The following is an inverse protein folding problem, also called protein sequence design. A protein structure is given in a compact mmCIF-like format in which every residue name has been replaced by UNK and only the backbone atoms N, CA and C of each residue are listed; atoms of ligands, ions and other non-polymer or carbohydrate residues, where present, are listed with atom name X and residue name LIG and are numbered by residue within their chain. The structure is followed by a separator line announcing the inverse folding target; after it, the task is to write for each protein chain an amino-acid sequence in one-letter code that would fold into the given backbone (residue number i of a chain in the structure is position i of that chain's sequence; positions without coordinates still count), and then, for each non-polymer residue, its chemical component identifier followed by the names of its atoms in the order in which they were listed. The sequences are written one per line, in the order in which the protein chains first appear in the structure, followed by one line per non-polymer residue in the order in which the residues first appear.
data_IF_390624749646
#
_entry.id   IF_390624749646
#
_cell.length_a   1.000
_cell.length_b   1.000
_cell.length_c   1.000
_cell.angle_alpha   90.00
_cell.angle_beta   90.00
_cell.angle_gamma   90.00
#
_symmetry.space_group_name_H-M   'P 1'
#
loop_
_entity.id
_entity.type
_entity.pdbx_description
1 polymer ?
#
# COMPACT_ATOMS: atom_id res chain seq x y z
N UNK A 1 -13.12 -4.71 4.32
CA UNK A 1 -13.24 -3.18 3.79
C UNK A 1 -11.39 -3.15 3.44
N UNK A 2 -10.87 -2.15 2.34
CA UNK A 2 -9.58 -2.44 1.54
C UNK A 2 -8.51 -1.28 2.55
N UNK A 3 -7.19 -1.73 2.97
CA UNK A 3 -6.72 -0.76 3.44
C UNK A 3 -5.46 -0.27 2.93
N UNK A 4 -5.25 1.23 2.61
CA UNK A 4 -4.75 1.63 1.77
C UNK A 4 -2.85 1.92 2.45
N UNK A 5 -2.24 1.31 2.16
CA UNK A 5 -0.69 1.69 2.85
C UNK A 5 -0.07 1.52 2.07
N UNK A 6 -0.14 2.31 0.78
CA UNK A 6 0.80 2.37 -0.40
C UNK A 6 1.46 3.13 0.10
N UNK A 7 1.53 4.31 0.61
CA UNK A 7 2.59 5.05 1.42
C UNK A 7 3.16 4.75 2.48
N UNK A 8 3.17 3.47 3.27
CA UNK A 8 3.88 3.18 3.88
C UNK A 8 5.06 3.55 4.17
N UNK A 9 6.01 4.01 5.38
CA UNK A 9 7.30 4.76 5.36
C UNK A 9 7.82 2.98 5.51
N UNK A 10 9.58 3.76 5.63
CA UNK A 10 10.66 2.32 5.03
C UNK A 10 10.45 1.66 6.59
N UNK A 11 10.62 -0.11 6.45
CA UNK A 11 10.26 -0.68 7.69
C UNK A 11 11.46 -0.14 8.52
N UNK A 12 10.54 -0.71 9.54
CA UNK A 12 11.51 -0.13 11.02
C UNK A 12 11.17 1.64 11.35
N UNK A 13 10.78 2.19 10.56
CA UNK A 13 10.16 3.65 10.94
C UNK A 13 9.05 4.02 11.84
N UNK A 14 8.80 5.02 12.48
CA UNK A 14 7.59 5.18 12.67
C UNK A 14 6.47 5.01 12.38
N UNK A 15 6.31 5.54 11.35
CA UNK A 15 5.21 5.46 10.47
C UNK A 15 4.95 4.24 10.06
N UNK A 16 5.99 3.17 9.80
CA UNK A 16 5.56 1.94 9.71
C UNK A 16 4.91 1.06 10.89
N UNK A 17 5.45 1.08 12.26
CA UNK A 17 5.39 0.59 13.29
C UNK A 17 4.15 1.25 13.93
N UNK A 18 3.13 1.89 13.25
CA UNK A 18 2.05 2.91 13.59
C UNK A 18 1.14 2.21 12.70
N UNK A 19 1.18 2.10 11.29
CA UNK A 19 0.32 1.04 10.19
C UNK A 19 0.20 -0.02 11.02
N UNK A 20 1.57 -0.76 11.53
CA UNK A 20 1.00 -2.35 11.87
C UNK A 20 -0.02 -2.55 12.82
N UNK A 21 0.19 -1.23 14.03
CA UNK A 21 -0.49 -1.30 15.15
C UNK A 21 -1.67 -1.00 14.86
N UNK A 22 -1.80 -0.02 13.69
CA UNK A 22 -3.51 0.41 13.34
C UNK A 22 -4.30 -0.77 12.55
N UNK A 23 -3.39 -1.44 11.93
CA UNK A 23 -3.74 -2.69 11.20
C UNK A 23 -4.70 -4.04 12.51
N UNK A 24 -3.53 -4.11 13.56
CA UNK A 24 -3.61 -5.00 14.46
C UNK A 24 -4.99 -4.27 15.48
N UNK A 25 -5.25 -3.15 15.61
CA UNK A 25 -6.60 -3.07 16.48
C UNK A 25 -7.51 -2.80 15.52
N UNK A 26 -7.48 -2.50 14.11
CA UNK A 26 -8.66 -2.79 13.27
C UNK A 26 -9.37 -3.98 12.94
N UNK A 27 -8.16 -5.37 13.29
CA UNK A 27 -8.55 -6.74 13.18
C UNK A 27 -9.65 -6.64 14.15
N UNK A 28 -9.36 -5.74 15.21
CA UNK A 28 -10.50 -6.86 16.31
C UNK A 28 -12.08 -6.04 16.01
N UNK A 29 -12.03 -5.17 15.35
CA UNK A 29 -13.48 -4.37 14.98
C UNK A 29 -14.27 -4.54 13.88
N UNK A 30 -12.81 -4.91 12.80
CA UNK A 30 -13.72 -4.90 11.39
C UNK A 30 -12.89 -5.94 10.18
N UNK A 31 -13.78 -6.54 9.23
CA UNK A 31 -12.71 -7.23 8.44
C UNK A 31 -12.02 -6.49 7.59
N UNK A 32 -10.72 -6.87 7.41
CA UNK A 32 -9.37 -5.99 6.00
C UNK A 32 -9.59 -7.42 5.14
N UNK A 33 -10.81 -7.04 4.01
CA UNK A 33 -10.15 -8.05 2.70
C UNK A 33 -9.15 -8.07 2.24
N UNK A 34 -8.48 -6.51 1.70
CA UNK A 34 -6.80 -6.54 1.28
C UNK A 34 -6.25 -5.05 2.27
N UNK A 35 -5.35 -5.34 1.59
CA UNK A 35 -3.93 -4.14 2.25
C UNK A 35 -3.27 -4.14 0.45
N UNK A 36 -3.82 -2.02 0.40
CA UNK A 36 -2.82 -1.94 -0.56
C UNK A 36 -1.19 -1.81 -0.61
N UNK A 37 -0.09 -2.26 -0.63
CA UNK A 37 1.29 -1.47 -0.60
C UNK A 37 2.02 -1.51 -1.25
N UNK A 38 3.14 -1.16 -0.98
CA UNK A 38 4.56 -1.05 -2.14
C UNK A 38 4.81 -2.24 -2.60
N UNK A 39 5.07 -3.13 -3.37
CA UNK A 39 5.77 -4.18 -3.87
C UNK A 39 6.95 -4.62 -2.57
N UNK A 40 7.78 -4.12 -2.54
CA UNK A 40 8.58 -4.38 -0.94
C UNK A 40 8.33 -5.15 0.13
N UNK A 41 7.09 -4.45 0.56
CA UNK A 41 6.33 -5.09 1.53
C UNK A 41 5.14 -6.20 1.60
N UNK A 42 4.81 -6.30 0.44
CA UNK A 42 4.25 -7.11 0.09
C UNK A 42 4.28 -8.62 0.33
N UNK A 43 5.57 -9.28 0.63
CA UNK A 43 5.68 -10.52 1.84
C UNK A 43 5.21 -10.37 2.84
N UNK A 44 5.59 -9.53 3.44
CA UNK A 44 5.43 -9.40 5.11
C UNK A 44 4.00 -8.87 5.27
N UNK A 45 3.05 -8.46 4.43
CA UNK A 45 1.09 -8.41 5.20
C UNK A 45 0.82 -9.89 4.66
N UNK A 46 1.12 -10.63 3.37
CA UNK A 46 0.66 -11.64 2.91
C UNK A 46 1.37 -12.86 4.21
N UNK A 47 2.20 -12.60 4.25
CA UNK A 47 2.39 -13.52 5.79
C UNK A 47 1.45 -13.21 6.99
N UNK A 48 1.39 -11.90 7.32
CA UNK A 48 -0.04 -11.64 8.26
C UNK A 48 -1.40 -12.10 8.10
N UNK A 49 -1.67 -13.17 7.02
CA UNK A 49 -2.90 -13.66 6.43
C UNK A 49 -3.83 -12.28 5.81
N UNK A 50 -3.09 -11.06 5.47
CA UNK A 50 -3.70 -10.23 4.07
C UNK A 50 -4.05 -10.75 2.81
N UNK A 51 -4.97 -10.46 2.00
CA UNK A 51 -4.73 -10.31 0.80
C UNK A 51 -3.85 -9.35 0.61
N UNK A 52 -3.06 -9.18 -0.66
CA UNK A 52 -2.12 -7.72 -0.97
C UNK A 52 -2.92 -7.51 -2.47
N UNK A 53 -3.04 -6.18 -2.39
CA UNK A 53 -2.94 -5.45 -3.90
C UNK A 53 -1.61 -4.66 -4.15
N UNK A 54 -0.52 -5.13 -4.84
CA UNK A 54 0.87 -4.41 -5.05
C UNK A 54 0.90 -3.22 -5.69
N UNK A 55 1.44 -2.10 -5.60
CA UNK A 55 1.75 -0.74 -6.05
C UNK A 55 3.48 -0.90 -6.32
N UNK A 56 3.97 -0.21 -7.10
CA UNK A 56 5.05 -0.59 -8.24
C UNK A 56 5.75 0.60 -6.98
N UNK A 57 7.39 -0.18 -6.54
CA UNK A 57 8.29 1.18 -6.00
C UNK A 57 8.45 2.97 -6.59
N UNK A 58 8.15 2.75 -7.79
CA UNK A 58 8.49 4.40 -8.41
C UNK A 58 6.65 4.94 -7.77
N UNK A 59 6.07 4.16 -8.18
CA UNK A 59 4.28 5.10 -7.08
C UNK A 59 4.03 5.35 -5.99
N UNK A 60 4.73 4.30 -5.52
CA UNK A 60 4.88 4.12 -4.13
C UNK A 60 5.74 5.07 -3.15
N UNK A 61 6.52 5.28 -3.83
CA UNK A 61 8.03 5.84 -2.78
C UNK A 61 8.79 6.91 -3.76
N UNK A 62 7.93 7.81 -4.65
CA UNK A 62 8.47 8.59 -6.01
C UNK A 62 9.45 10.14 -4.49
N UNK A 63 10.54 10.19 -4.36
CA UNK A 63 11.28 10.51 -3.63
C UNK A 63 11.77 12.02 -3.90
N UNK A 64 11.59 12.50 -5.35
CA UNK A 64 12.02 13.72 -6.20
C UNK A 64 9.88 14.25 -5.98
N UNK A 65 10.09 15.35 -5.91
CA UNK A 65 8.65 16.50 -5.96
C UNK A 65 7.32 15.97 -5.92
N UNK A 66 6.39 17.18 -5.13
CA UNK A 66 5.02 16.98 -5.29
C UNK A 66 4.29 16.89 -6.30
N UNK A 67 4.94 17.38 -7.37
CA UNK A 67 4.31 17.45 -8.94
C UNK A 67 4.48 16.72 -9.67
N UNK A 68 5.36 15.71 -9.59
CA UNK A 68 5.62 14.47 -10.58
C UNK A 68 4.39 13.74 -10.16
N UNK A 69 4.40 13.37 -8.78
CA UNK A 69 4.05 11.76 -8.11
C UNK A 69 2.17 12.25 -8.34
N UNK A 70 1.49 12.98 -8.90
CA UNK A 70 -0.05 13.33 -9.26
C UNK A 70 0.11 12.54 -10.27
N UNK A 71 1.15 12.89 -11.49
CA UNK A 71 0.97 12.58 -12.71
C UNK A 71 1.49 10.93 -12.87
N UNK A 72 2.18 10.36 -11.93
CA UNK A 72 2.56 8.94 -11.95
C UNK A 72 1.47 8.04 -11.54
N UNK A 73 0.65 8.58 -10.05
CA UNK A 73 -0.34 8.18 -9.97
C UNK A 73 -1.54 7.94 -11.06
N UNK A 74 -2.21 8.95 -11.53
CA UNK A 74 -2.60 8.88 -12.70
C UNK A 74 -2.64 8.13 -14.02
N UNK A 75 -1.53 8.38 -14.30
CA UNK A 75 -1.28 7.19 -15.42
C UNK A 75 -1.37 5.82 -14.60
N UNK A 76 -0.63 5.22 -13.58
CA UNK A 76 -0.83 4.21 -12.84
C UNK A 76 -2.35 3.74 -12.91
N UNK A 77 -3.07 4.56 -12.36
CA UNK A 77 -4.32 4.30 -11.73
C UNK A 77 -5.33 4.05 -13.72
N UNK A 78 -4.80 5.06 -14.48
CA UNK A 78 -5.44 4.41 -15.99
C UNK A 78 -5.31 3.21 -16.17
N UNK A 79 -3.41 2.92 -16.21
CA UNK A 79 -2.87 1.58 -16.18
C UNK A 79 -4.00 0.50 -15.68
N UNK A 80 -3.86 0.18 -14.34
CA UNK A 80 -4.51 -0.48 -13.64
C UNK A 80 -5.76 -0.94 -13.76
N UNK A 81 -6.36 0.15 -14.15
CA UNK A 81 -7.98 0.36 -14.60
C UNK A 81 -8.39 -0.37 -15.84
N UNK A 82 -7.20 -0.30 -17.05
CA UNK A 82 -7.05 -0.86 -18.63
C UNK A 82 -6.90 -2.51 -18.25
N UNK A 83 -6.18 -3.02 -16.95
CA UNK A 83 -5.48 -3.92 -17.29
C UNK A 83 -6.66 -5.10 -16.53
N UNK A 84 -7.77 -4.35 -15.67
CA UNK A 84 -8.45 -4.91 -14.83
C UNK A 84 -7.38 -5.65 -13.82
N UNK A 85 -7.30 -5.37 -12.47
CA UNK A 85 -6.73 -5.23 -10.68
C UNK A 85 -6.46 -6.85 -11.03
N UNK A 86 -5.42 -7.65 -11.11
CA UNK A 86 -5.18 -8.90 -11.48
C UNK A 86 -4.90 -8.88 -9.58
#
# INVERSE_FOLDING_TARGET
MIVNLSRLGKSGTGMWQYSIKFLTALREIADVDAIICSKVHADYFEKLGYAVVTVPNIVSNTSKTSRLRPLVWYVYSLLACAEGFN
#
